data_IF_591410698072
#
_entry.id   IF_591410698072
#
_cell.length_a   1.000
_cell.length_b   1.000
_cell.length_c   1.000
_cell.angle_alpha   90.00
_cell.angle_beta   90.00
_cell.angle_gamma   90.00
#
_symmetry.space_group_name_H-M   'P 1'
#
loop_
_entity.id
_entity.type
_entity.pdbx_description
1 polymer ?
#
# COMPACT_ATOMS: atom_id res chain seq x y z
N UNK A 1 8.31 -51.06 -14.01
CA UNK A 1 7.64 -50.22 -13.72
C UNK A 1 6.73 -50.03 -12.11
N UNK A 2 7.82 -49.24 -11.46
CA UNK A 2 7.57 -49.01 -10.28
C UNK A 2 8.48 -47.44 -9.47
N UNK A 3 8.18 -46.15 -9.78
CA UNK A 3 8.97 -45.44 -9.52
C UNK A 3 8.48 -44.65 -8.11
N UNK A 4 8.98 -45.23 -6.99
CA UNK A 4 8.93 -44.09 -5.97
C UNK A 4 9.31 -42.65 -5.72
N UNK A 5 7.61 -42.34 -6.03
CA UNK A 5 7.28 -41.06 -5.63
C UNK A 5 8.15 -40.21 -4.45
N UNK A 6 8.68 -39.15 -4.71
CA UNK A 6 9.67 -38.39 -3.57
C UNK A 6 8.46 -38.10 -2.45
N UNK A 7 8.51 -38.59 -1.31
CA UNK A 7 7.80 -37.79 -0.18
C UNK A 7 8.40 -36.62 0.40
N UNK A 8 8.18 -34.77 -0.49
CA UNK A 8 8.08 -34.25 0.00
C UNK A 8 7.10 -33.28 1.16
N UNK A 9 7.26 -33.43 2.17
CA UNK A 9 6.36 -33.02 3.02
C UNK A 9 5.99 -31.65 2.75
N UNK A 10 5.29 -31.21 1.82
CA UNK A 10 4.09 -30.04 2.03
C UNK A 10 3.02 -30.33 2.49
N UNK A 11 2.27 -29.47 3.45
CA UNK A 11 1.14 -29.48 3.73
C UNK A 11 -0.06 -29.34 2.91
N UNK A 12 -1.08 -30.24 3.08
CA UNK A 12 -1.96 -29.75 1.41
C UNK A 12 -2.97 -28.60 2.25
N UNK A 13 -3.17 -28.39 0.94
CA UNK A 13 -4.23 -26.05 1.07
C UNK A 13 -5.06 -26.65 2.20
N UNK A 14 -5.89 -27.31 2.48
CA UNK A 14 -6.64 -27.63 3.40
C UNK A 14 -6.13 -27.94 5.12
N UNK A 15 -4.57 -28.38 4.93
CA UNK A 15 -4.03 -28.44 6.50
C UNK A 15 -3.45 -26.92 7.07
N UNK A 16 -3.28 -25.93 5.82
CA UNK A 16 -2.85 -25.04 5.85
C UNK A 16 -3.56 -24.22 7.05
N UNK A 17 -5.09 -23.91 6.89
CA UNK A 17 -5.71 -23.52 7.88
C UNK A 17 -5.60 -23.80 9.42
N UNK A 18 -4.93 -24.92 9.53
CA UNK A 18 -4.53 -25.35 10.53
C UNK A 18 -3.21 -25.82 11.27
N UNK A 19 -2.24 -24.99 10.69
CA UNK A 19 -1.07 -25.04 10.66
C UNK A 19 -0.96 -23.74 11.91
N UNK A 20 0.46 -23.83 12.57
CA UNK A 20 0.92 -23.04 13.40
C UNK A 20 1.37 -21.33 12.63
N UNK A 21 1.47 -21.71 11.63
CA UNK A 21 1.44 -20.59 10.91
C UNK A 21 0.33 -19.72 10.52
N UNK A 22 -0.94 -20.00 10.71
CA UNK A 22 -2.23 -19.81 10.34
C UNK A 22 -2.59 -18.88 11.99
N UNK A 23 -2.36 -20.02 12.87
CA UNK A 23 -2.44 -19.40 14.42
C UNK A 23 -1.69 -18.18 14.63
N UNK A 24 -0.18 -17.73 14.19
CA UNK A 24 0.64 -17.37 15.18
C UNK A 24 0.33 -15.73 13.71
N UNK A 25 -0.24 -16.03 12.88
CA UNK A 25 -0.63 -14.64 11.97
C UNK A 25 -1.52 -13.87 12.52
N UNK A 26 -3.08 -14.48 13.26
CA UNK A 26 -3.72 -13.21 13.76
C UNK A 26 -2.98 -12.88 15.01
N UNK A 27 -2.45 -13.44 15.94
CA UNK A 27 -1.82 -13.01 16.49
C UNK A 27 -0.95 -12.06 16.13
N UNK A 28 -0.05 -12.01 14.88
CA UNK A 28 0.90 -10.94 14.67
C UNK A 28 0.08 -9.55 14.40
N UNK A 29 -1.37 -9.87 13.77
CA UNK A 29 -2.27 -9.09 13.37
C UNK A 29 -3.05 -8.34 14.64
N UNK A 30 -3.05 -8.93 15.66
CA UNK A 30 -3.87 -8.54 16.83
C UNK A 30 -2.29 -7.35 17.39
N UNK A 31 -1.21 -7.85 17.60
CA UNK A 31 -0.35 -6.85 17.99
C UNK A 31 0.07 -6.14 16.95
N UNK A 32 -0.30 -6.05 15.89
CA UNK A 32 -0.31 -4.84 14.99
C UNK A 32 -1.28 -3.81 15.14
N UNK A 33 -2.46 -4.18 15.00
CA UNK A 33 -3.52 -3.28 15.07
C UNK A 33 -3.55 -2.60 16.59
N UNK A 34 -3.33 -3.69 17.52
CA UNK A 34 -3.04 -2.64 19.28
C UNK A 34 -2.27 -1.49 19.20
N UNK A 35 -1.34 -1.41 18.40
CA UNK A 35 -0.28 -0.64 17.94
C UNK A 35 -0.93 0.86 17.09
N UNK A 36 -1.81 0.03 16.37
CA UNK A 36 -2.97 1.35 15.78
C UNK A 36 -3.61 1.97 16.51
N UNK A 37 -4.37 1.21 17.57
CA UNK A 37 -5.23 1.65 18.87
C UNK A 37 -4.88 2.87 19.22
N UNK A 38 -3.35 2.28 19.84
CA UNK A 38 -3.07 2.65 20.82
C UNK A 38 -2.17 4.50 20.36
N UNK A 39 -2.38 4.46 19.10
CA UNK A 39 -2.58 5.87 18.12
C UNK A 39 -1.10 6.30 17.85
N UNK A 40 -0.11 4.96 18.03
CA UNK A 40 1.63 4.58 17.88
C UNK A 40 1.73 4.80 16.05
N UNK A 41 0.42 4.62 15.53
CA UNK A 41 0.49 4.73 14.11
C UNK A 41 -0.55 5.93 13.65
N UNK A 42 0.14 7.07 13.62
CA UNK A 42 -0.89 8.52 12.94
C UNK A 42 -0.98 8.44 11.78
N UNK A 43 -1.27 7.29 10.98
CA UNK A 43 -1.74 7.05 9.16
C UNK A 43 -2.52 5.82 9.52
N UNK A 44 -3.44 6.07 8.35
CA UNK A 44 -3.99 5.34 7.89
C UNK A 44 -3.90 5.02 6.52
N UNK A 45 -3.77 3.31 6.08
CA UNK A 45 -3.33 3.49 4.55
C UNK A 45 -4.61 2.58 3.21
N UNK A 46 -4.46 3.25 2.65
CA UNK A 46 -5.81 2.43 1.55
C UNK A 46 -5.35 2.48 0.22
N UNK A 47 -5.92 1.19 -0.90
CA UNK A 47 -5.86 1.17 -1.56
C UNK A 47 -7.29 1.90 -2.42
N UNK A 48 -7.13 2.38 -3.11
CA UNK A 48 -7.51 3.56 -3.98
C UNK A 48 -7.19 3.17 -5.47
N UNK A 49 -9.18 2.94 -6.00
CA UNK A 49 -9.01 3.02 -7.50
C UNK A 49 -9.67 3.97 -7.38
N UNK A 50 -9.67 5.46 -8.64
CA UNK A 50 -10.40 6.43 -9.34
C UNK A 50 -10.44 6.37 -10.65
N UNK A 51 -11.55 7.10 -11.01
CA UNK A 51 -12.25 6.95 -12.33
C UNK A 51 -11.85 8.32 -13.29
N UNK A 52 -11.29 8.84 -13.56
CA UNK A 52 -11.70 9.81 -15.11
C UNK A 52 -12.44 9.77 -15.83
N UNK A 53 -13.92 10.75 -15.99
CA UNK A 53 -14.55 11.10 -16.94
C UNK A 53 -14.15 11.37 -18.27
N UNK A 54 -13.42 12.01 -18.32
CA UNK A 54 -12.21 12.11 -19.82
C UNK A 54 -11.33 11.06 -20.16
N UNK A 55 -11.51 9.92 -19.17
CA UNK A 55 -10.43 8.45 -20.06
C UNK A 55 -8.94 8.97 -19.73
N UNK A 56 -8.96 9.67 -19.14
CA UNK A 56 -7.45 9.75 -18.49
C UNK A 56 -7.43 10.99 -17.35
N UNK A 57 -6.27 10.18 -16.67
CA UNK A 57 -5.70 11.49 -15.80
C UNK A 57 -5.90 12.95 -15.98
N UNK A 58 -6.20 13.87 -15.40
CA UNK A 58 -6.42 15.20 -15.96
C UNK A 58 -7.16 15.58 -16.67
N UNK A 59 -8.00 14.96 -17.49
CA UNK A 59 -9.04 15.22 -18.36
C UNK A 59 -10.51 15.01 -17.88
N UNK A 60 -11.78 15.80 -17.32
CA UNK A 60 -12.44 15.67 -16.45
C UNK A 60 -12.54 15.77 -15.09
N UNK A 61 -13.50 14.78 -14.72
CA UNK A 61 -13.63 14.73 -12.92
C UNK A 61 -13.35 13.85 -12.33
N UNK A 62 -12.21 13.41 -11.60
CA UNK A 62 -12.08 12.61 -10.49
C UNK A 62 -13.14 11.50 -10.15
N UNK A 63 -13.31 10.58 -9.71
CA UNK A 63 -14.12 9.81 -9.11
C UNK A 63 -13.68 8.41 -8.54
N UNK A 64 -13.91 8.57 -7.02
CA UNK A 64 -13.08 7.29 -6.26
C UNK A 64 -14.34 6.28 -6.95
N UNK A 65 -14.13 5.08 -7.36
CA UNK A 65 -14.91 4.06 -7.72
C UNK A 65 -14.63 2.38 -6.43
N UNK A 66 -13.57 2.68 -5.86
CA UNK A 66 -12.91 1.82 -4.67
C UNK A 66 -12.35 1.98 -3.93
N UNK A 67 -12.33 2.06 -2.72
CA UNK A 67 -11.60 2.63 -1.74
C UNK A 67 -11.48 1.60 -0.52
N UNK A 68 -10.53 0.70 -0.29
CA UNK A 68 -10.06 0.15 0.80
C UNK A 68 -9.29 0.13 1.63
N UNK A 69 -9.39 -0.25 3.23
CA UNK A 69 -8.27 0.36 4.15
C UNK A 69 -7.29 -1.11 4.44
N UNK A 70 -6.73 -0.65 4.46
CA UNK A 70 -5.60 -2.27 5.22
C UNK A 70 -5.86 -2.14 7.09
N UNK A 71 -6.32 -3.33 7.17
CA UNK A 71 -6.37 -3.30 8.87
C UNK A 71 -5.48 -4.72 9.02
N UNK A 72 -4.55 -4.67 9.98
CA UNK A 72 -3.89 -3.74 10.25
C UNK A 72 -3.01 -2.53 9.30
N UNK A 73 -2.81 -1.74 9.62
CA UNK A 73 -2.53 -0.67 8.75
C UNK A 73 -0.72 -1.05 8.37
N UNK A 74 -0.66 -1.32 6.96
CA UNK A 74 0.86 -1.57 6.68
C UNK A 74 2.11 0.02 6.80
N UNK A 75 3.15 -0.96 6.88
CA UNK A 75 4.40 0.34 7.21
C UNK A 75 4.97 0.51 5.85
N UNK A 76 5.14 1.41 5.66
CA UNK A 76 6.02 1.90 3.76
C UNK A 76 7.57 2.06 4.56
N UNK A 77 8.38 1.25 4.25
CA UNK A 77 9.90 1.06 4.42
C UNK A 77 10.05 2.38 3.39
N UNK A 78 11.07 3.34 4.16
CA UNK A 78 11.53 4.54 3.21
C UNK A 78 13.08 4.13 3.02
N UNK A 79 13.72 2.98 3.45
CA UNK A 79 15.40 2.74 3.18
C UNK A 79 15.70 3.02 2.17
N UNK A 80 14.89 3.01 1.08
CA UNK A 80 15.41 2.96 -0.51
C UNK A 80 15.68 4.22 -1.33
N UNK A 81 14.90 5.31 -0.29
CA UNK A 81 14.50 6.65 -0.92
C UNK A 81 16.04 7.29 -0.94
N UNK A 82 15.81 8.01 -1.71
CA UNK A 82 16.92 9.35 -1.99
C UNK A 82 16.12 10.76 -2.25
N UNK A 83 16.87 11.57 -1.43
CA UNK A 83 16.38 12.76 -1.66
C UNK A 83 16.97 13.78 -2.57
N UNK A 84 16.34 14.06 -3.52
CA UNK A 84 17.30 15.20 -4.80
C UNK A 84 16.93 16.32 -4.75
N UNK A 85 18.09 17.36 -3.36
CA UNK A 85 18.01 18.52 -4.20
C UNK A 85 17.85 18.95 -5.52
N UNK A 86 16.56 19.95 -5.95
CA UNK A 86 16.41 20.53 -7.13
C UNK A 86 16.40 21.79 -7.23
N UNK A 87 16.27 22.67 -8.38
CA UNK A 87 16.11 24.04 -8.34
C UNK A 87 14.85 24.67 -7.72
N UNK A 88 13.72 23.37 -7.87
CA UNK A 88 12.56 23.24 -7.85
C UNK A 88 11.73 23.27 -6.06
N UNK A 89 12.96 22.86 -5.70
CA UNK A 89 12.76 21.71 -4.25
C UNK A 89 13.22 20.62 -3.90
N UNK A 90 12.97 19.92 -3.21
CA UNK A 90 13.51 18.36 -2.31
C UNK A 90 12.41 17.51 -3.58
N UNK A 91 12.99 16.84 -4.15
CA UNK A 91 11.73 15.19 -5.01
C UNK A 91 12.53 13.96 -4.23
N UNK A 92 11.59 13.51 -3.52
CA UNK A 92 11.98 12.17 -3.06
C UNK A 92 12.04 11.07 -4.97
N UNK A 93 12.83 10.46 -4.55
CA UNK A 93 13.11 9.54 -6.00
C UNK A 93 13.71 8.05 -5.51
N UNK A 94 12.93 7.47 -5.64
CA UNK A 94 13.55 5.98 -5.74
C UNK A 94 12.38 4.38 -5.29
N UNK A 95 12.67 3.41 -5.30
CA UNK A 95 11.69 2.78 -5.07
C UNK A 95 11.30 2.29 -3.15
N UNK A 96 9.70 2.34 -2.76
CA UNK A 96 9.56 2.49 -1.39
C UNK A 96 9.29 1.14 -1.52
N UNK A 97 9.35 0.09 -0.20
CA UNK A 97 8.66 -1.25 0.40
C UNK A 97 6.91 -0.69 0.93
N UNK A 98 6.03 -1.38 0.48
CA UNK A 98 4.75 -1.55 1.50
C UNK A 98 5.28 -2.98 2.60
N UNK A 99 5.46 -2.65 3.62
CA UNK A 99 5.48 -4.27 4.65
C UNK A 99 4.60 -4.05 5.70
N UNK A 100 4.99 -5.15 6.37
CA UNK A 100 3.97 -5.80 7.52
C UNK A 100 2.30 -5.73 6.65
N UNK A 101 2.50 -5.97 5.53
CA UNK A 101 1.01 -6.46 5.05
C UNK A 101 0.22 -8.16 5.61
N UNK A 102 -0.78 -7.84 6.43
CA UNK A 102 -1.04 -9.26 7.13
C UNK A 102 -1.02 -10.35 6.18
N UNK A 103 -0.66 -11.68 6.28
CA UNK A 103 -0.12 -12.57 5.97
C UNK A 103 -1.28 -13.29 5.87
N UNK A 104 -2.34 -12.71 6.79
CA UNK A 104 -3.88 -13.70 6.52
C UNK A 104 -4.39 -13.35 5.05
N UNK A 105 -4.51 -12.52 4.61
CA UNK A 105 -4.31 -12.20 3.04
C UNK A 105 -4.08 -13.43 2.24
N UNK A 106 -5.07 -14.25 1.89
CA UNK A 106 -5.25 -14.99 0.27
C UNK A 106 -4.05 -14.16 -0.76
N UNK A 107 -3.51 -14.74 -1.32
CA UNK A 107 -2.82 -14.42 -3.05
C UNK A 107 -4.19 -13.73 -3.46
N UNK A 108 -5.57 -14.05 -3.78
CA UNK A 108 -6.39 -13.38 -4.40
C UNK A 108 -6.77 -12.44 -4.26
N UNK A 109 -7.09 -12.03 -2.55
CA UNK A 109 -7.40 -10.88 -1.85
C UNK A 109 -6.42 -9.73 -2.06
N UNK A 110 -4.81 -10.19 -1.83
CA UNK A 110 -4.18 -9.30 -2.08
C UNK A 110 -3.74 -8.76 -3.60
N UNK A 111 -4.19 -9.29 -4.17
CA UNK A 111 -4.15 -9.12 -5.85
C UNK A 111 -5.35 -8.07 -5.80
N UNK A 112 -6.24 -8.43 -5.48
CA UNK A 112 -7.20 -7.15 -5.43
C UNK A 112 -6.99 -5.95 -5.08
N UNK A 113 -6.69 -5.98 -3.95
CA UNK A 113 -5.51 -4.34 -3.24
C UNK A 113 -5.18 -3.69 -3.96
N UNK A 114 -4.13 -4.49 -5.31
CA UNK A 114 -3.27 -3.75 -5.93
C UNK A 114 -3.45 -4.62 -7.59
N UNK A 115 -4.71 -3.72 -8.32
CA UNK A 115 -4.71 -4.18 -9.45
C UNK A 115 -4.06 -4.02 -10.33
N UNK A 116 -3.47 -4.71 -11.43
CA UNK A 116 -2.52 -4.52 -11.96
C UNK A 116 -3.63 -4.04 -13.70
N UNK A 117 -5.00 -4.69 -13.78
CA UNK A 117 -5.85 -4.79 -14.88
C UNK A 117 -7.21 -3.72 -14.48
N UNK A 118 -6.69 -2.25 -15.11
CA UNK A 118 -7.61 -1.16 -15.32
C UNK A 118 -8.33 -1.02 -16.13
N UNK A 119 -9.79 -0.41 -16.03
CA UNK A 119 -10.25 -0.06 -17.49
C UNK A 119 -9.88 1.02 -17.67
N UNK A 120 -9.73 1.80 -19.05
CA UNK A 120 -9.81 2.76 -19.51
C UNK A 120 -10.06 4.36 -19.35
N UNK A 121 -9.23 5.06 -18.34
CA UNK A 121 -9.70 6.01 -16.97
C UNK A 121 -9.12 6.23 -16.30
N UNK A 122 -9.09 4.58 -15.45
CA UNK A 122 -9.20 4.09 -14.19
C UNK A 122 -7.40 4.32 -13.58
N UNK A 123 -7.11 4.54 -12.56
CA UNK A 123 -5.90 4.98 -11.81
C UNK A 123 -5.80 4.41 -10.48
N UNK A 124 -5.27 2.66 -10.09
CA UNK A 124 -4.77 2.45 -8.85
C UNK A 124 -3.74 2.89 -8.02
N UNK A 125 -4.09 3.14 -6.44
CA UNK A 125 -2.90 4.06 -6.12
C UNK A 125 -2.86 3.74 -4.67
N UNK A 126 -2.13 3.20 -3.98
CA UNK A 126 -2.08 3.56 -2.50
C UNK A 126 -1.63 4.53 -2.12
N UNK A 127 -2.94 5.19 -1.00
CA UNK A 127 -2.61 6.00 -0.21
C UNK A 127 -2.48 6.12 1.35
N UNK A 128 -1.13 7.08 1.76
CA UNK A 128 -1.18 7.27 3.21
C UNK A 128 -1.86 8.37 3.53
N UNK A 129 -2.33 8.26 4.65
CA UNK A 129 -3.64 9.13 5.28
C UNK A 129 -3.16 9.71 6.33
N UNK A 130 -2.17 10.97 6.92
CA UNK A 130 -1.37 11.18 7.76
C UNK A 130 -2.50 11.77 8.87
N UNK A 131 -2.87 12.02 10.28
CA UNK A 131 -4.18 12.70 11.07
C UNK A 131 -3.49 13.93 11.61
N UNK A 132 -2.17 13.65 11.53
CA UNK A 132 -1.51 15.35 12.65
C UNK A 132 -1.11 15.31 13.48
N UNK A 133 -0.99 14.05 13.84
CA UNK A 133 -0.44 13.63 15.67
C UNK A 133 0.90 13.53 15.50
N UNK A 134 1.69 13.52 14.41
CA UNK A 134 2.91 13.51 14.52
C UNK A 134 3.26 15.27 14.28
N UNK A 135 2.53 15.94 14.73
CA UNK A 135 3.23 17.38 15.07
C UNK A 135 2.98 18.17 13.60
N UNK A 136 2.77 18.01 12.49
CA UNK A 136 2.03 17.93 11.41
C UNK A 136 0.57 18.81 10.93
N UNK A 137 0.41 19.08 10.18
CA UNK A 137 -0.78 19.31 9.50
C UNK A 137 -1.21 17.75 8.85
N UNK A 138 -2.62 17.64 8.84
CA UNK A 138 -2.73 16.25 8.40
C UNK A 138 -2.62 16.40 6.48
N UNK A 139 -1.95 15.47 6.22
CA UNK A 139 -1.38 14.81 4.87
C UNK A 139 -1.65 13.41 4.14
N UNK A 140 -1.94 13.63 2.81
CA UNK A 140 -1.93 12.70 2.15
C UNK A 140 -0.94 12.17 1.32
N UNK A 141 -0.63 10.91 1.12
CA UNK A 141 0.75 10.51 0.15
C UNK A 141 0.40 9.62 -0.70
N UNK A 142 0.85 9.46 -2.08
CA UNK A 142 0.05 8.50 -3.32
C UNK A 142 1.15 7.82 -3.92
N UNK A 143 1.54 6.77 -4.08
CA UNK A 143 2.31 5.96 -4.18
C UNK A 143 1.48 4.89 -5.21
N UNK A 144 2.44 4.86 -6.47
CA UNK A 144 2.20 3.92 -8.02
C UNK A 144 2.53 2.78 -7.23
N UNK A 145 1.94 1.26 -7.56
CA UNK A 145 2.00 0.11 -7.64
C UNK A 145 3.25 -0.16 -8.54
N UNK A 146 4.60 -0.88 -7.70
CA UNK A 146 5.79 -0.78 -8.95
C UNK A 146 6.08 -2.24 -8.90
N UNK A 147 4.94 -3.24 -8.16
CA UNK A 147 5.57 -4.81 -8.18
C UNK A 147 3.94 -5.49 -7.90
N UNK A 148 3.88 -7.41 -8.34
CA UNK A 148 3.46 -7.82 -7.93
C UNK A 148 3.59 -7.92 -5.95
N UNK A 149 2.47 -8.19 -4.95
CA UNK A 149 2.93 -8.62 -3.46
C UNK A 149 3.00 -10.07 -3.88
N UNK A 150 3.94 -10.34 -2.99
CA UNK A 150 4.91 -11.50 -2.58
C UNK A 150 4.69 -11.72 -1.12
N UNK A 151 4.67 -13.27 -0.69
CA UNK A 151 4.56 -13.35 0.70
C UNK A 151 5.78 -13.87 1.28
N UNK A 152 6.45 -12.58 2.36
CA UNK A 152 7.90 -12.79 3.04
C UNK A 152 8.11 -13.84 4.07
N UNK A 153 7.28 -15.35 3.90
CA UNK A 153 7.22 -16.36 4.84
C UNK A 153 8.87 -16.34 5.93
N UNK A 154 9.91 -16.63 5.59
CA UNK A 154 11.36 -17.16 6.14
C UNK A 154 11.60 -16.10 7.04
N UNK A 155 11.30 -15.10 6.87
CA UNK A 155 11.88 -14.14 7.89
C UNK A 155 11.18 -12.82 8.87
N UNK A 156 9.59 -12.52 7.91
CA UNK A 156 8.81 -11.74 8.52
C UNK A 156 7.60 -11.81 8.55
N UNK A 157 6.97 -13.04 7.90
CA UNK A 157 5.74 -13.78 8.31
C UNK A 157 4.79 -12.20 7.47
N UNK A 158 4.88 -11.95 6.85
CA UNK A 158 4.10 -10.44 6.04
C UNK A 158 4.08 -10.63 4.46
N UNK A 159 2.62 -9.87 3.71
CA UNK A 159 2.67 -9.34 2.50
C UNK A 159 4.00 -8.87 2.03
N UNK A 160 4.57 -7.96 1.08
CA UNK A 160 5.34 -6.59 0.77
C UNK A 160 4.63 -6.94 -0.96
N UNK A 161 4.73 -5.49 -1.03
CA UNK A 161 4.57 -5.08 -2.43
C UNK A 161 5.76 -3.67 -2.72
N UNK A 162 6.26 -3.55 -3.74
CA UNK A 162 6.93 -2.19 -4.16
C UNK A 162 6.27 -1.06 -4.44
N UNK A 163 6.73 -0.02 -4.26
CA UNK A 163 5.77 1.31 -4.41
C UNK A 163 7.06 2.31 -5.02
N UNK A 164 6.24 3.00 -5.78
CA UNK A 164 7.00 4.65 -5.99
C UNK A 164 6.12 5.68 -5.36
N UNK A 165 6.45 7.09 -4.77
CA UNK A 165 6.04 8.00 -4.63
C UNK A 165 5.35 8.74 -5.97
N UNK A 166 3.97 8.91 -6.24
CA UNK A 166 3.53 10.11 -6.93
C UNK A 166 4.11 11.40 -6.51
N UNK A 167 4.69 12.35 -7.67
CA UNK A 167 4.83 13.57 -7.76
C UNK A 167 3.63 14.14 -7.11
N UNK A 168 2.80 14.61 -6.76
CA UNK A 168 2.30 15.76 -6.00
C UNK A 168 1.47 15.61 -4.46
N UNK A 169 2.22 15.97 -3.30
CA UNK A 169 1.56 15.84 -2.23
C UNK A 169 0.59 16.42 -2.11
N UNK A 170 -0.57 15.88 -1.41
CA UNK A 170 -2.26 16.57 -1.25
C UNK A 170 -2.17 16.97 0.47
N UNK A 171 -3.31 17.98 0.11
CA UNK A 171 -3.82 18.56 1.37
C UNK A 171 -4.86 17.53 1.99
N UNK A 172 -5.87 17.94 3.01
CA UNK A 172 -6.25 17.20 4.05
C UNK A 172 -7.81 16.73 2.96
N UNK A 173 -8.03 17.59 2.07
CA UNK A 173 -8.86 17.70 1.46
C UNK A 173 -8.77 16.76 -0.01
N UNK A 174 -7.53 16.27 -0.22
CA UNK A 174 -7.24 15.59 -1.47
C UNK A 174 -6.80 16.49 -2.57
N UNK A 175 -6.79 18.17 -2.70
CA UNK A 175 -6.01 18.85 -3.73
C UNK A 175 -4.71 18.87 -3.61
N UNK A 176 -3.88 19.16 -4.50
CA UNK A 176 -2.32 19.30 -5.02
C UNK A 176 -2.01 20.67 -4.32
N UNK A 177 -1.13 20.45 -3.53
CA UNK A 177 -0.39 21.27 -2.82
C UNK A 177 0.30 22.02 -3.92
N UNK A 178 0.04 23.18 -4.51
CA UNK A 178 1.27 23.47 -5.42
C UNK A 178 0.21 25.06 -6.53
N UNK A 179 -1.20 24.81 -6.31
CA UNK A 179 -1.69 25.26 -7.33
C UNK A 179 -2.35 27.21 -6.62
N UNK A 180 -1.97 27.06 -5.14
CA UNK A 180 -2.47 28.69 -4.45
C UNK A 180 -1.23 29.43 -4.99
N UNK A 181 -1.03 29.91 -5.96
CA UNK A 181 0.13 31.26 -5.59
C UNK A 181 0.61 31.53 -7.16
N UNK A 182 0.04 32.07 -8.10
CA UNK A 182 0.00 32.69 -9.08
C UNK A 182 -1.39 33.81 -9.10
N UNK A 183 -1.02 34.41 -7.85
CA UNK A 183 -1.97 36.25 -8.24
C UNK A 183 -0.85 36.91 -9.73
N UNK A 184 -1.24 36.70 -10.90
CA UNK A 184 -0.78 37.68 -11.85
C UNK A 184 -0.22 39.37 -11.29
N UNK A 185 0.30 39.72 -11.49
CA UNK A 185 0.49 41.33 -11.47
C UNK A 185 1.44 41.65 -11.70
#
# INVERSE_FOLDING_TARGET
MSGASQNGGGLEPWEADRSLGDDLSSVVDDAQQLIADLGLRPYRVFSVIEQWSGGSRGRGTASIISELEFTPPPVLSMRSLRRDMKSAGVVERGELTLERISPRYTEEEIRSFFPTNLDAGQYAYIEQRWDGRNGGSPQRRRFTISSVPFLELPRRFQWVVRVRPQDDPRDASGRPQGQGGRAQR
#
